data_IF_826077733670
#
_entry.id   IF_826077733670
#
_cell.length_a   1.000
_cell.length_b   1.000
_cell.length_c   1.000
_cell.angle_alpha   90.00
_cell.angle_beta   90.00
_cell.angle_gamma   90.00
#
_symmetry.space_group_name_H-M   'P 1'
#
loop_
_entity.id
_entity.type
_entity.pdbx_description
1 polymer ?
#
# COMPACT_ATOMS: atom_id res chain seq x y z
N UNK A 1 -41.04 7.60 -14.46
CA UNK A 1 -42.33 7.43 -13.71
C UNK A 1 -42.14 8.95 -12.59
N UNK A 2 -43.39 9.35 -12.99
CA UNK A 2 -43.42 10.49 -12.21
C UNK A 2 -43.29 11.05 -10.77
N UNK A 3 -43.01 12.00 -9.85
CA UNK A 3 -43.69 12.99 -9.43
C UNK A 3 -42.91 14.63 -8.92
N UNK A 4 -43.21 15.33 -9.09
CA UNK A 4 -43.09 16.86 -8.49
C UNK A 4 -42.51 16.69 -6.99
N UNK A 5 -41.72 17.99 -7.07
CA UNK A 5 -41.63 19.26 -5.63
C UNK A 5 -42.89 19.61 -5.55
N UNK A 6 -43.03 20.01 -4.13
CA UNK A 6 -43.11 21.54 -4.20
C UNK A 6 -44.00 21.90 -2.20
N UNK A 7 -43.11 22.83 -1.52
CA UNK A 7 -44.45 23.32 -0.49
C UNK A 7 -43.87 23.02 1.01
N UNK A 8 -43.62 23.68 2.03
CA UNK A 8 -43.44 25.75 2.23
C UNK A 8 -42.67 25.62 3.81
N UNK A 9 -42.70 26.63 4.26
CA UNK A 9 -41.68 27.13 5.28
C UNK A 9 -42.67 27.05 6.69
N UNK A 10 -41.71 27.74 7.59
CA UNK A 10 -42.53 29.26 8.37
C UNK A 10 -40.96 30.22 8.53
N UNK A 11 -41.19 30.81 9.32
CA UNK A 11 -40.66 32.52 8.76
C UNK A 11 -41.08 33.19 10.39
N UNK A 12 -39.80 33.77 10.94
CA UNK A 12 -39.97 35.07 11.99
C UNK A 12 -40.18 35.39 13.73
N UNK A 13 -39.72 36.06 14.03
CA UNK A 13 -39.30 36.69 15.75
C UNK A 13 -37.92 36.41 16.34
N UNK A 14 -37.55 36.95 17.05
CA UNK A 14 -37.66 37.86 17.40
C UNK A 14 -36.95 38.89 18.89
N UNK A 15 -36.33 40.29 18.85
CA UNK A 15 -35.81 40.70 20.62
C UNK A 15 -34.30 39.84 20.97
N UNK A 16 -33.96 40.92 21.92
CA UNK A 16 -33.73 42.45 22.15
C UNK A 16 -33.07 43.01 22.93
N UNK A 17 -31.65 43.52 22.78
CA UNK A 17 -30.84 44.52 23.83
C UNK A 17 -30.22 44.07 24.72
N UNK A 18 -28.59 44.47 24.82
CA UNK A 18 -27.98 45.27 25.69
C UNK A 18 -26.80 45.24 26.06
N UNK A 19 -26.15 46.07 26.11
CA UNK A 19 -24.63 46.66 26.82
C UNK A 19 -23.24 45.93 26.69
N UNK A 20 -22.28 46.66 26.40
CA UNK A 20 -20.48 46.84 26.45
C UNK A 20 -20.23 46.74 28.09
N UNK A 21 -19.09 46.61 28.79
CA UNK A 21 -18.03 47.38 28.27
C UNK A 21 -16.41 46.60 28.42
N UNK A 22 -15.47 47.19 27.83
CA UNK A 22 -14.34 46.89 28.13
C UNK A 22 -13.51 45.50 28.42
N UNK A 23 -11.98 45.49 28.19
CA UNK A 23 -11.00 46.82 28.16
C UNK A 23 -10.03 45.74 27.91
N UNK A 24 -8.52 46.88 27.64
CA UNK A 24 -7.34 46.31 27.44
C UNK A 24 -6.87 46.26 25.95
N UNK A 25 -5.44 46.77 25.44
CA UNK A 25 -4.50 47.43 26.02
C UNK A 25 -3.59 47.70 25.31
N UNK A 26 -2.50 48.88 25.61
CA UNK A 26 -1.09 49.61 24.74
C UNK A 26 -1.27 49.75 23.61
N UNK A 27 -1.19 50.96 23.00
CA UNK A 27 0.28 51.45 23.67
C UNK A 27 1.45 51.25 22.24
N UNK A 28 2.31 51.47 22.01
CA UNK A 28 2.86 52.96 21.90
C UNK A 28 4.00 54.09 20.65
N UNK A 29 3.52 55.67 20.70
CA UNK A 29 4.78 56.11 20.58
C UNK A 29 4.72 56.79 19.35
N UNK A 30 4.83 58.05 18.67
CA UNK A 30 5.86 59.10 19.49
C UNK A 30 5.27 60.16 19.08
N UNK A 31 4.99 61.31 19.54
CA UNK A 31 5.46 63.20 19.06
C UNK A 31 5.61 63.74 17.71
N UNK A 32 5.68 65.30 18.20
CA UNK A 32 5.02 65.97 18.87
C UNK A 32 4.75 67.73 17.96
N UNK A 33 3.45 68.41 18.49
CA UNK A 33 3.64 69.73 18.32
C UNK A 33 4.06 70.40 17.42
N UNK A 34 2.99 71.39 16.98
CA UNK A 34 3.20 72.85 17.57
C UNK A 34 1.93 73.39 16.57
N UNK A 35 1.32 74.40 17.42
CA UNK A 35 0.19 75.33 16.61
C UNK A 35 0.74 76.13 15.44
N UNK A 36 -0.21 76.80 14.71
CA UNK A 36 -1.04 77.63 15.51
C UNK A 36 -2.61 77.64 14.59
N UNK A 37 -3.30 78.83 14.64
CA UNK A 37 -4.84 79.47 14.05
C UNK A 37 -4.85 80.22 12.90
N UNK A 38 -5.64 79.99 12.51
CA UNK A 38 -6.69 81.50 12.16
C UNK A 38 -8.05 81.12 11.22
N UNK A 39 -8.55 81.87 10.82
CA UNK A 39 -10.19 81.44 10.35
C UNK A 39 -10.47 82.63 9.67
N UNK A 40 -11.45 82.27 8.16
CA UNK A 40 -12.93 82.15 8.13
C UNK A 40 -12.84 83.47 7.21
N UNK A 41 -13.79 83.58 5.97
CA UNK A 41 -13.88 84.13 5.22
C UNK A 41 -13.56 85.06 4.08
N UNK A 42 -14.07 85.62 3.12
CA UNK A 42 -15.41 85.40 2.15
C UNK A 42 -14.98 85.62 1.09
N UNK A 43 -15.91 85.37 0.13
CA UNK A 43 -15.95 85.84 -1.56
C UNK A 43 -17.34 87.14 -1.51
N UNK A 44 -16.64 88.23 -2.35
CA UNK A 44 -17.52 89.41 -2.29
C UNK A 44 -16.59 90.22 -3.43
N UNK A 45 -17.81 90.78 -4.49
CA UNK A 45 -17.69 91.67 -5.97
C UNK A 45 -17.20 92.94 -5.35
N UNK A 46 -16.24 93.45 -5.74
CA UNK A 46 -16.90 95.14 -6.37
C UNK A 46 -16.03 95.73 -7.37
N UNK A 47 -17.08 96.53 -8.12
CA UNK A 47 -15.67 97.25 -9.50
C UNK A 47 -16.23 98.67 -8.61
N UNK A 48 -15.30 100.20 -9.00
CA UNK A 48 -15.05 101.12 -8.75
C UNK A 48 -15.13 101.05 -7.15
N UNK A 49 -13.87 102.23 -7.13
CA UNK A 49 -13.86 103.86 -7.04
C UNK A 49 -12.79 104.40 -7.53
N UNK A 50 -12.98 105.60 -8.21
CA UNK A 50 -11.65 106.93 -8.40
C UNK A 50 -11.06 107.38 -7.09
N UNK A 51 -9.95 107.73 -7.63
CA UNK A 51 -8.86 108.34 -6.31
C UNK A 51 -8.88 109.83 -6.95
N UNK A 52 -9.55 110.34 -6.12
CA UNK A 52 -9.71 112.28 -5.64
C UNK A 52 -7.89 112.43 -5.57
N UNK A 53 -7.38 113.13 -6.16
CA UNK A 53 -6.40 114.13 -5.61
C UNK A 53 -6.97 115.39 -5.25
N UNK A 54 -6.49 115.26 -4.14
CA UNK A 54 -6.66 116.57 -3.09
C UNK A 54 -5.64 117.45 -2.93
N UNK A 55 -5.23 118.60 -3.59
CA UNK A 55 -4.10 119.70 -3.47
C UNK A 55 -5.04 120.58 -3.16
N UNK A 56 -4.60 121.33 -1.97
CA UNK A 56 -4.93 122.38 -1.52
C UNK A 56 -2.99 122.61 -0.40
N UNK A 57 -2.89 123.33 0.33
CA UNK A 57 -2.56 124.70 -0.06
C UNK A 57 -1.48 125.50 0.88
N UNK A 58 -0.88 126.61 0.31
CA UNK A 58 -0.67 127.81 -0.11
C UNK A 58 0.29 128.72 -0.61
N UNK A 59 0.35 130.22 -0.81
CA UNK A 59 0.96 131.13 -0.69
C UNK A 59 2.58 131.30 -1.76
N UNK A 60 2.58 132.18 -1.94
CA UNK A 60 1.93 133.42 -1.82
C UNK A 60 1.98 134.78 -2.80
N UNK A 61 1.28 135.63 -2.67
CA UNK A 61 1.75 136.99 -3.57
C UNK A 61 2.82 137.38 -3.43
N UNK A 62 3.42 138.57 -3.95
CA UNK A 62 3.33 140.31 -4.31
C UNK A 62 4.06 140.51 -5.42
N UNK A 63 3.04 141.92 -5.45
CA UNK A 63 3.45 143.35 -6.46
C UNK A 63 4.03 143.15 -7.99
N UNK A 64 2.91 143.57 -8.73
CA UNK A 64 3.14 144.36 -10.52
C UNK A 64 2.99 145.38 -9.82
N UNK A 65 3.90 146.21 -9.38
CA UNK A 65 3.41 147.44 -8.97
C UNK A 65 4.02 148.65 -10.22
N UNK A 66 3.37 149.20 -10.86
CA UNK A 66 3.48 150.70 -11.53
C UNK A 66 4.79 151.24 -11.66
N UNK A 67 4.69 151.55 -12.81
CA UNK A 67 5.32 153.38 -13.31
C UNK A 67 5.11 153.43 -14.90
N UNK A 68 4.09 154.22 -15.63
CA UNK A 68 4.35 155.62 -15.51
C UNK A 68 5.06 156.63 -15.49
N UNK A 69 6.39 156.32 -16.51
CA UNK A 69 7.09 157.08 -17.06
C UNK A 69 6.07 158.50 -17.39
N UNK A 70 5.70 159.54 -16.08
CA UNK A 70 5.51 160.57 -16.30
C UNK A 70 6.99 161.50 -16.87
N UNK A 71 7.18 161.57 -17.85
CA UNK A 71 8.15 162.92 -17.84
C UNK A 71 7.68 164.27 -17.63
N UNK A 72 7.19 164.97 -16.49
CA UNK A 72 7.21 166.50 -16.23
C UNK A 72 8.64 167.10 -16.18
N UNK A 73 8.92 167.34 -16.74
CA UNK A 73 9.47 168.61 -16.66
C UNK A 73 8.98 170.18 -15.90
N UNK A 74 9.72 170.26 -15.26
CA UNK A 74 9.81 171.39 -14.52
C UNK A 74 10.26 172.66 -14.98
N UNK A 75 9.53 173.46 -15.83
CA UNK A 75 10.66 174.60 -16.28
C UNK A 75 10.04 175.97 -15.16
N UNK A 76 10.46 175.54 -14.15
CA UNK A 76 9.89 176.84 -12.53
C UNK A 76 10.65 178.04 -12.87
N UNK A 77 10.24 179.37 -12.77
CA UNK A 77 10.57 180.62 -12.72
C UNK A 77 11.90 180.62 -11.91
N UNK A 78 12.92 181.23 -12.21
CA UNK A 78 13.90 181.92 -11.82
C UNK A 78 14.86 182.90 -12.82
N UNK A 79 14.40 184.19 -12.79
CA UNK A 79 13.99 184.98 -12.01
C UNK A 79 14.74 185.69 -11.05
N UNK A 80 16.16 186.09 -11.85
CA UNK A 80 17.05 187.26 -10.97
C UNK A 80 17.21 188.15 -12.18
N UNK A 81 16.58 189.37 -12.66
CA UNK A 81 16.54 190.43 -13.38
C UNK A 81 17.62 191.36 -12.37
N UNK A 82 18.76 190.59 -11.66
CA UNK A 82 19.93 191.83 -11.14
C UNK A 82 20.86 192.33 -12.59
N UNK A 83 20.77 193.28 -13.55
CA UNK A 83 21.11 193.51 -14.63
C UNK A 83 22.54 192.73 -14.91
N UNK A 84 22.51 191.59 -14.95
CA UNK A 84 23.89 191.03 -15.74
C UNK A 84 23.68 191.78 -16.94
N UNK A 85 25.10 192.39 -17.39
CA UNK A 85 25.04 193.52 -18.36
C UNK A 85 26.38 192.01 -19.58
N UNK A 86 25.47 191.53 -20.27
CA UNK A 86 25.73 190.49 -21.24
C UNK A 86 26.10 191.33 -22.48
N UNK A 87 27.21 191.44 -22.69
CA UNK A 87 28.15 191.50 -23.94
C UNK A 87 27.68 190.41 -25.23
N UNK A 88 26.75 190.54 -26.01
CA UNK A 88 27.12 190.21 -27.58
C UNK A 88 28.48 190.20 -27.94
N UNK A 89 29.12 188.70 -29.05
CA UNK A 89 30.34 188.54 -29.53
C UNK A 89 30.23 190.34 -30.42
N UNK A 90 29.40 190.82 -30.96
CA UNK A 90 29.14 191.86 -31.42
C UNK A 90 29.50 193.22 -30.18
N UNK A 91 29.12 192.92 -29.06
CA UNK A 91 29.02 194.19 -27.92
C UNK A 91 30.75 194.31 -28.17
N UNK A 92 31.47 193.31 -27.57
CA UNK A 92 32.70 193.04 -27.90
C UNK A 92 33.67 193.72 -28.97
N UNK A 93 33.05 193.06 -29.59
CA UNK A 93 33.90 193.52 -30.76
C UNK A 93 33.29 195.46 -31.58
N UNK A 94 32.51 196.05 -31.18
CA UNK A 94 32.17 197.38 -31.18
C UNK A 94 33.08 198.34 -29.87
N UNK A 95 32.93 197.23 -28.78
CA UNK A 95 33.75 198.35 -28.11
C UNK A 95 35.36 198.33 -28.21
N UNK A 96 35.44 197.27 -28.25
CA UNK A 96 37.44 197.05 -28.83
C UNK A 96 37.54 197.99 -29.78
N UNK A 97 36.72 198.58 -31.20
CA UNK A 97 36.85 198.71 -32.50
C UNK A 97 36.25 200.26 -31.53
N UNK A 98 35.94 201.38 -31.24
CA UNK A 98 35.69 202.20 -30.43
C UNK A 98 36.68 203.59 -31.02
N UNK A 99 36.79 203.92 -31.46
CA UNK A 99 37.37 205.35 -31.87
C UNK A 99 37.10 206.36 -31.37
N UNK A 100 37.99 207.00 -29.90
CA UNK A 100 36.84 208.27 -29.50
C UNK A 100 37.47 209.38 -30.23
N UNK A 101 36.39 210.04 -30.72
CA UNK A 101 36.55 211.23 -31.37
C UNK A 101 36.12 212.72 -30.63
N UNK A 102 37.78 213.37 -30.47
CA UNK A 102 37.64 214.36 -29.57
C UNK A 102 36.95 215.81 -30.31
N UNK A 103 36.28 215.97 -30.34
CA UNK A 103 35.58 217.49 -30.52
C UNK A 103 36.33 218.59 -30.70
N UNK A 104 37.33 218.80 -29.53
CA UNK A 104 38.10 219.84 -29.15
C UNK A 104 39.44 219.05 -28.77
N UNK A 105 40.78 219.54 -29.36
CA UNK A 105 42.06 218.90 -29.01
C UNK A 105 42.73 219.45 -27.89
N UNK A 106 41.97 220.49 -27.07
CA UNK A 106 42.29 221.49 -26.00
C UNK A 106 41.19 221.03 -24.65
N UNK A 107 40.26 220.34 -24.58
CA UNK A 107 39.57 220.17 -23.54
C UNK A 107 39.67 218.71 -22.73
N UNK A 108 41.14 218.70 -22.05
CA UNK A 108 41.64 217.53 -21.35
C UNK A 108 40.61 216.62 -20.43
N UNK A 109 40.10 217.80 -19.90
CA UNK A 109 38.68 217.03 -19.13
C UNK A 109 37.89 215.90 -19.73
N UNK A 110 37.32 216.53 -20.86
CA UNK A 110 36.22 215.64 -21.48
C UNK A 110 37.15 214.58 -22.06
N UNK A 111 38.10 214.65 -22.33
CA UNK A 111 39.29 213.13 -22.63
C UNK A 111 39.69 212.23 -21.46
N UNK A 112 39.76 212.84 -20.26
CA UNK A 112 40.12 211.90 -19.24
C UNK A 112 38.79 211.03 -19.30
N UNK A 113 37.58 211.96 -18.99
CA UNK A 113 35.80 211.74 -18.55
C UNK A 113 36.09 210.40 -19.90
N UNK A 114 36.15 210.39 -21.05
CA UNK A 114 35.23 209.91 -22.23
C UNK A 114 36.68 208.55 -21.78
N UNK A 115 37.90 208.63 -21.54
CA UNK A 115 39.06 207.30 -21.40
C UNK A 115 38.53 207.14 -20.30
N UNK A 116 37.94 207.49 -19.07
CA UNK A 116 37.55 206.49 -18.17
C UNK A 116 36.35 205.97 -18.12
N UNK A 117 36.06 206.47 -18.67
CA UNK A 117 34.18 205.28 -19.37
C UNK A 117 34.78 204.02 -20.32
N UNK A 118 35.35 204.60 -20.64
CA UNK A 118 36.33 203.53 -21.73
C UNK A 118 36.59 202.34 -21.16
N UNK A 119 37.67 202.90 -20.24
CA UNK A 119 38.42 201.75 -19.44
C UNK A 119 37.30 201.03 -17.93
N UNK A 120 36.23 201.78 -17.19
CA UNK A 120 35.08 201.41 -16.82
C UNK A 120 34.49 200.04 -17.60
N UNK A 121 33.66 200.75 -18.84
CA UNK A 121 33.48 199.85 -20.07
C UNK A 121 34.08 198.25 -20.43
N UNK A 122 35.69 198.59 -20.89
CA UNK A 122 36.68 197.57 -20.83
C UNK A 122 36.54 197.18 -19.54
N UNK A 123 36.85 197.36 -18.33
CA UNK A 123 37.01 196.81 -17.19
C UNK A 123 35.93 195.60 -16.66
N UNK A 124 34.37 196.30 -17.15
CA UNK A 124 33.26 195.03 -16.85
C UNK A 124 33.03 194.35 -17.99
N UNK A 125 33.22 194.59 -19.25
CA UNK A 125 34.03 193.20 -20.54
C UNK A 125 34.37 192.10 -20.05
N UNK A 126 36.03 192.91 -19.31
CA UNK A 126 37.23 191.77 -18.95
C UNK A 126 36.47 191.04 -17.73
N UNK A 127 35.09 191.62 -16.49
CA UNK A 127 34.50 191.00 -15.90
C UNK A 127 33.73 189.89 -16.19
N UNK A 128 33.13 190.22 -16.90
CA UNK A 128 32.47 189.43 -17.56
C UNK A 128 32.61 187.98 -18.66
N UNK A 129 33.64 188.67 -19.01
CA UNK A 129 34.33 187.21 -19.58
C UNK A 129 35.41 186.39 -18.28
N UNK A 130 35.66 186.87 -17.47
CA UNK A 130 35.90 186.18 -16.43
C UNK A 130 34.83 185.34 -15.47
N UNK A 131 33.45 185.65 -15.47
CA UNK A 131 32.39 185.41 -14.93
C UNK A 131 31.78 184.08 -15.91
N UNK A 132 32.15 184.48 -17.34
CA UNK A 132 31.60 183.16 -18.27
C UNK A 132 32.92 182.16 -18.24
N UNK A 133 33.91 182.79 -17.89
CA UNK A 133 34.74 181.36 -18.45
C UNK A 133 35.24 180.70 -16.82
N UNK A 134 34.66 181.15 -15.67
CA UNK A 134 34.04 180.43 -14.50
C UNK A 134 33.20 179.89 -14.70
N UNK A 135 31.44 180.81 -15.13
CA UNK A 135 30.66 179.40 -15.02
C UNK A 135 30.82 178.23 -16.48
N UNK A 136 31.45 178.76 -17.71
CA UNK A 136 32.52 177.41 -18.59
C UNK A 136 32.96 176.70 -17.95
N UNK A 137 34.02 176.74 -17.29
CA UNK A 137 35.01 175.79 -16.14
C UNK A 137 33.92 174.93 -15.43
N UNK A 138 32.61 175.78 -14.40
CA UNK A 138 31.92 174.60 -13.95
C UNK A 138 31.27 174.73 -14.55
N UNK A 139 30.46 174.41 -15.74
CA UNK A 139 29.93 173.76 -16.63
C UNK A 139 30.46 172.34 -17.39
N UNK A 140 31.44 172.68 -17.51
CA UNK A 140 32.69 171.52 -18.06
C UNK A 140 32.94 170.43 -16.81
N UNK A 141 33.35 170.98 -15.72
CA UNK A 141 33.28 170.37 -14.56
C UNK A 141 31.87 169.21 -14.24
N UNK A 142 31.05 170.00 -14.00
CA UNK A 142 29.71 169.14 -14.37
C UNK A 142 29.75 167.99 -15.02
N UNK A 143 29.52 168.55 -16.16
CA UNK A 143 29.27 167.34 -17.67
C UNK A 143 30.19 166.92 -17.22
N UNK A 144 31.69 166.72 -17.14
CA UNK A 144 32.74 165.79 -16.47
C UNK A 144 32.39 164.86 -15.58
N UNK A 145 31.96 165.09 -14.68
CA UNK A 145 31.15 164.67 -13.49
C UNK A 145 30.01 163.93 -14.02
N UNK A 146 29.78 164.15 -15.13
CA UNK A 146 28.14 163.80 -15.16
C UNK A 146 28.57 162.30 -16.33
N UNK A 147 29.26 162.48 -16.62
CA UNK A 147 30.21 161.56 -17.78
C UNK A 147 30.19 160.73 -17.02
N UNK A 148 31.66 160.65 -16.24
CA UNK A 148 32.21 159.44 -15.99
C UNK A 148 31.15 159.31 -14.53
N UNK A 149 30.40 159.67 -13.75
CA UNK A 149 29.35 158.64 -13.81
C UNK A 149 28.19 157.75 -14.36
N UNK A 150 28.06 158.07 -15.45
CA UNK A 150 27.65 157.68 -16.58
C UNK A 150 28.14 156.20 -17.00
N UNK A 151 29.31 155.97 -17.00
CA UNK A 151 30.58 155.73 -17.60
C UNK A 151 30.68 154.57 -16.42
N UNK A 152 30.74 154.74 -14.93
CA UNK A 152 30.98 154.13 -13.85
C UNK A 152 29.65 153.14 -13.57
N UNK A 153 28.37 153.68 -13.87
CA UNK A 153 27.18 152.84 -13.97
C UNK A 153 27.12 151.90 -15.47
N UNK A 154 27.64 152.45 -16.54
CA UNK A 154 27.71 151.39 -17.48
C UNK A 154 28.61 150.52 -17.62
N UNK A 155 29.87 150.52 -16.95
CA UNK A 155 30.64 149.36 -16.34
C UNK A 155 29.97 148.47 -15.07
N UNK A 156 29.53 149.01 -14.09
CA UNK A 156 29.13 148.21 -12.93
C UNK A 156 27.89 147.31 -13.84
N UNK A 157 26.69 148.25 -14.45
CA UNK A 157 25.91 146.95 -15.38
C UNK A 157 27.03 146.19 -16.60
N UNK A 158 27.28 146.69 -16.96
CA UNK A 158 28.00 145.59 -17.64
C UNK A 158 28.85 144.20 -16.52
N UNK A 159 29.21 144.48 -16.09
CA UNK A 159 29.57 143.79 -14.86
C UNK A 159 29.03 142.67 -14.23
N UNK A 160 28.07 143.04 -13.79
CA UNK A 160 26.43 142.68 -13.28
C UNK A 160 25.96 141.45 -14.32
N UNK A 161 26.11 142.29 -15.48
CA UNK A 161 25.44 141.24 -17.06
C UNK A 161 26.33 140.01 -16.96
N UNK A 162 27.75 140.64 -16.96
CA UNK A 162 28.70 139.42 -17.49
C UNK A 162 28.42 138.12 -16.09
N UNK A 163 28.52 138.96 -14.93
CA UNK A 163 28.44 137.64 -14.00
C UNK A 163 27.19 137.08 -13.90
N UNK A 164 25.92 137.67 -14.58
CA UNK A 164 24.96 136.53 -14.84
C UNK A 164 24.92 135.97 -15.94
N UNK A 165 26.09 136.02 -16.78
CA UNK A 165 25.85 135.17 -18.41
C UNK A 165 27.04 134.13 -17.43
N UNK A 166 27.85 134.43 -16.73
CA UNK A 166 28.41 133.09 -16.40
C UNK A 166 27.72 132.18 -15.40
N UNK A 167 27.20 132.69 -14.43
CA UNK A 167 26.16 132.10 -13.47
C UNK A 167 24.98 131.37 -14.58
N UNK A 168 24.24 131.61 -15.38
CA UNK A 168 23.49 131.03 -16.44
C UNK A 168 24.25 129.86 -17.24
N UNK A 169 25.44 130.22 -17.35
CA UNK A 169 26.25 129.47 -18.45
C UNK A 169 26.70 127.92 -17.62
N UNK A 170 27.06 128.11 -16.09
CA UNK A 170 27.35 127.32 -15.33
C UNK A 170 26.23 126.36 -15.08
N UNK A 171 24.94 126.73 -14.83
CA UNK A 171 23.24 126.41 -14.59
C UNK A 171 23.22 125.48 -15.88
N UNK A 172 23.62 125.90 -16.86
CA UNK A 172 23.45 125.15 -18.31
C UNK A 172 24.22 124.12 -18.50
N UNK A 173 25.63 123.61 -17.99
CA UNK A 173 26.35 122.95 -17.77
C UNK A 173 26.05 121.95 -16.55
N UNK A 174 25.88 122.22 -15.75
CA UNK A 174 25.23 121.64 -14.30
C UNK A 174 23.79 120.41 -15.14
N UNK A 175 22.89 121.22 -16.17
CA UNK A 175 21.60 120.31 -16.55
C UNK A 175 22.33 119.90 -17.55
N UNK A 176 22.94 120.19 -18.18
CA UNK A 176 23.27 118.92 -19.35
C UNK A 176 24.11 118.34 -18.87
N UNK A 177 24.89 118.19 -17.85
CA UNK A 177 26.06 116.75 -17.00
C UNK A 177 24.60 115.96 -16.43
N UNK A 178 23.51 116.99 -15.92
CA UNK A 178 22.45 115.58 -15.20
C UNK A 178 21.63 114.91 -16.16
N UNK A 179 21.48 115.84 -17.28
CA UNK A 179 20.80 115.08 -18.15
C UNK A 179 21.44 114.23 -18.84
N UNK A 180 22.34 113.93 -19.34
CA UNK A 180 23.40 113.12 -19.57
C UNK A 180 23.50 111.22 -18.63
N UNK A 181 23.36 112.26 -17.46
CA UNK A 181 23.50 111.21 -16.42
C UNK A 181 22.08 110.71 -15.84
N UNK A 182 21.20 110.85 -16.45
CA UNK A 182 19.50 110.53 -16.45
C UNK A 182 19.81 109.63 -17.52
N UNK A 183 19.92 110.23 -18.68
CA UNK A 183 19.55 109.61 -20.07
C UNK A 183 20.33 108.17 -19.91
N UNK A 184 22.09 107.97 -19.40
CA UNK A 184 22.77 106.74 -19.08
C UNK A 184 21.85 105.57 -18.47
N UNK A 185 21.59 106.40 -16.89
CA UNK A 185 20.84 105.51 -16.04
C UNK A 185 19.20 104.59 -16.99
N UNK A 186 18.80 106.09 -17.57
CA UNK A 186 17.37 105.47 -18.21
C UNK A 186 17.79 104.35 -19.38
N UNK A 187 18.84 104.17 -20.11
CA UNK A 187 19.33 103.53 -20.67
C UNK A 187 19.45 101.81 -20.05
N UNK A 188 20.33 102.27 -19.11
CA UNK A 188 20.84 101.01 -18.08
C UNK A 188 19.69 100.05 -17.90
N UNK A 189 18.59 101.03 -17.14
CA UNK A 189 17.25 100.57 -16.42
C UNK A 189 16.46 99.44 -17.53
N UNK A 190 16.45 100.37 -19.05
CA UNK A 190 16.01 99.55 -19.64
C UNK A 190 16.73 98.23 -20.57
N UNK A 191 18.09 98.58 -20.81
CA UNK A 191 18.95 97.20 -20.49
C UNK A 191 18.61 96.32 -19.15
N UNK A 192 18.34 96.62 -18.08
CA UNK A 192 18.48 95.70 -17.19
C UNK A 192 17.18 95.16 -17.18
N UNK A 193 15.95 96.07 -16.94
CA UNK A 193 14.52 95.57 -17.50
C UNK A 193 14.37 94.14 -18.84
N UNK A 194 15.11 94.37 -19.61
CA UNK A 194 14.86 93.37 -21.31
C UNK A 194 15.84 91.93 -20.43
N UNK A 195 16.85 92.38 -20.09
CA UNK A 195 17.50 91.10 -19.48
C UNK A 195 16.71 90.13 -18.24
N UNK A 196 15.73 91.32 -17.62
CA UNK A 196 14.96 90.35 -16.67
C UNK A 196 13.54 89.67 -17.60
N UNK A 197 13.30 90.10 -18.19
CA UNK A 197 12.50 90.17 -18.93
C UNK A 197 12.83 88.59 -19.57
N UNK A 198 14.28 88.45 -20.69
CA UNK A 198 14.41 87.19 -20.81
C UNK A 198 14.93 86.28 -20.14
N UNK A 199 14.90 86.56 -19.07
CA UNK A 199 15.14 85.44 -17.51
C UNK A 199 13.95 84.98 -17.02
N UNK A 200 13.20 85.88 -17.06
CA UNK A 200 11.62 85.06 -16.58
C UNK A 200 11.38 84.39 -17.53
N UNK A 201 11.30 84.32 -18.96
CA UNK A 201 11.06 83.85 -20.26
C UNK A 201 11.62 82.21 -20.50
N UNK A 202 12.82 82.34 -19.91
CA UNK A 202 13.47 81.29 -19.98
C UNK A 202 13.27 80.24 -18.10
N UNK A 203 13.12 81.08 -17.27
CA UNK A 203 12.29 80.55 -16.08
C UNK A 203 11.54 79.56 -16.90
N UNK A 204 10.25 80.57 -17.27
CA UNK A 204 8.79 80.10 -17.63
C UNK A 204 9.13 78.35 -18.44
N UNK A 205 9.72 78.39 -19.34
CA UNK A 205 10.19 77.05 -20.46
C UNK A 205 10.95 76.06 -19.56
N UNK A 206 11.75 76.74 -18.59
CA UNK A 206 12.46 75.13 -18.15
C UNK A 206 11.39 74.56 -16.68
N UNK A 207 10.67 75.81 -16.34
CA UNK A 207 8.96 75.16 -15.73
C UNK A 207 8.26 74.15 -16.23
N UNK A 208 7.68 75.05 -17.85
CA UNK A 208 6.96 74.08 -18.51
C UNK A 208 7.30 72.90 -19.15
N UNK A 209 9.13 72.34 -19.17
CA UNK A 209 9.56 71.35 -19.65
C UNK A 209 9.56 70.82 -18.35
N UNK A 210 9.85 70.96 -17.01
CA UNK A 210 9.24 69.96 -15.55
C UNK A 210 8.55 69.72 -15.38
N UNK A 211 7.71 70.13 -15.68
CA UNK A 211 5.80 70.02 -15.23
C UNK A 211 5.74 69.09 -16.40
N UNK A 212 5.93 69.10 -18.02
CA UNK A 212 5.96 68.38 -19.23
C UNK A 212 6.64 66.68 -18.31
N UNK A 213 7.65 67.17 -18.33
CA UNK A 213 8.32 65.75 -17.52
C UNK A 213 7.99 64.64 -16.46
N UNK A 214 7.64 65.57 -15.38
CA UNK A 214 6.86 64.96 -14.22
C UNK A 214 5.69 64.68 -14.36
N UNK A 215 4.68 65.08 -15.49
CA UNK A 215 3.36 64.34 -16.36
C UNK A 215 3.86 62.85 -16.57
N UNK A 216 4.92 63.16 -17.97
CA UNK A 216 5.29 61.83 -18.15
C UNK A 216 5.64 60.93 -16.97
N UNK A 217 6.57 61.01 -15.84
CA UNK A 217 6.98 60.14 -14.93
C UNK A 217 5.62 59.41 -14.34
N UNK A 218 4.84 60.20 -14.01
CA UNK A 218 3.48 60.16 -13.25
C UNK A 218 2.93 59.16 -14.01
N UNK A 219 2.60 59.39 -15.46
CA UNK A 219 1.85 58.64 -16.11
C UNK A 219 2.76 57.00 -16.63
N UNK A 220 3.71 57.18 -16.25
CA UNK A 220 4.29 55.90 -16.60
C UNK A 220 4.82 55.06 -15.38
N UNK A 221 4.86 55.63 -13.89
CA UNK A 221 4.56 55.35 -12.70
C UNK A 221 3.10 54.37 -12.82
N UNK A 222 2.23 55.22 -13.27
CA UNK A 222 1.16 54.59 -12.82
C UNK A 222 0.75 53.42 -13.88
N UNK A 223 1.25 53.57 -14.87
CA UNK A 223 1.59 52.36 -15.67
C UNK A 223 2.43 50.94 -14.80
N UNK A 224 3.65 51.22 -14.87
CA UNK A 224 4.20 50.40 -13.99
C UNK A 224 3.71 49.94 -12.76
N UNK A 225 2.98 50.54 -11.68
CA UNK A 225 1.90 50.31 -10.53
C UNK A 225 0.79 49.28 -10.92
N UNK A 226 0.12 49.26 -11.99
CA UNK A 226 -1.30 48.82 -13.18
C UNK A 226 -0.30 46.96 -13.51
N UNK A 227 1.12 47.01 -14.07
CA UNK A 227 1.63 46.05 -14.44
C UNK A 227 2.10 45.20 -13.48
N UNK A 228 2.71 45.92 -12.19
CA UNK A 228 2.95 45.41 -10.72
C UNK A 228 1.57 44.63 -10.58
N UNK A 229 0.57 45.13 -10.14
CA UNK A 229 -0.87 44.50 -9.77
C UNK A 229 -1.15 43.15 -10.45
N UNK A 230 -1.39 43.65 -12.08
CA UNK A 230 -1.43 42.43 -12.70
C UNK A 230 -0.08 41.16 -12.33
N UNK A 231 0.64 41.74 -12.57
CA UNK A 231 1.59 40.24 -12.10
C UNK A 231 1.59 39.49 -10.60
N UNK A 232 1.63 40.17 -10.09
CA UNK A 232 0.87 40.16 -8.65
C UNK A 232 -0.29 39.10 -8.46
N UNK A 233 -1.40 39.34 -9.03
CA UNK A 233 -2.60 38.51 -9.24
C UNK A 233 -2.26 37.28 -10.09
N UNK A 234 -1.49 37.12 -11.47
CA UNK A 234 -1.19 35.86 -11.43
C UNK A 234 -0.13 35.15 -11.13
N UNK A 235 1.08 35.56 -10.17
CA UNK A 235 1.68 34.35 -8.60
C UNK A 235 0.52 34.68 -8.23
N UNK A 236 -0.45 34.94 -7.50
CA UNK A 236 -1.39 34.19 -6.66
C UNK A 236 -2.10 33.35 -7.30
N UNK A 237 -2.83 33.40 -8.44
CA UNK A 237 -3.45 32.48 -9.35
C UNK A 237 -2.57 30.94 -9.55
N UNK A 238 -1.72 31.15 -10.13
CA UNK A 238 -0.30 30.35 -10.12
C UNK A 238 0.06 29.58 -8.69
N UNK A 239 0.26 30.32 -7.54
CA UNK A 239 0.40 29.69 -6.33
C UNK A 239 -0.86 28.52 -5.80
N UNK A 240 -1.98 28.88 -6.07
CA UNK A 240 -3.68 28.44 -5.81
C UNK A 240 -3.52 27.16 -6.81
N UNK A 241 -3.05 27.51 -7.90
CA UNK A 241 -3.17 25.97 -9.30
C UNK A 241 -2.27 24.86 -8.25
N UNK A 242 -1.01 25.74 -8.08
CA UNK A 242 0.00 24.60 -7.40
C UNK A 242 0.07 24.26 -6.41
N UNK A 243 -1.12 24.50 -5.21
CA UNK A 243 -1.53 24.34 -3.85
C UNK A 243 -2.60 22.75 -4.43
N UNK A 244 -3.79 23.49 -5.43
CA UNK A 244 -4.14 22.26 -5.33
C UNK A 244 -3.45 21.39 -6.32
N UNK A 245 -2.59 21.38 -7.42
CA UNK A 245 -1.75 19.89 -7.94
C UNK A 245 -0.87 19.33 -6.58
N UNK A 246 -0.46 20.17 -5.63
CA UNK A 246 0.10 19.36 -4.62
C UNK A 246 -1.10 18.30 -3.61
N UNK A 247 -2.26 18.58 -3.84
CA UNK A 247 -3.37 18.22 -3.07
C UNK A 247 -3.90 16.69 -3.67
N UNK A 248 -4.03 16.91 -4.98
CA UNK A 248 -4.11 15.99 -6.25
C UNK A 248 -2.93 14.93 -6.00
N UNK A 249 -1.48 15.73 -6.03
CA UNK A 249 -0.48 14.52 -5.76
C UNK A 249 -0.44 13.79 -4.99
N UNK A 250 -0.88 14.44 -3.65
CA UNK A 250 -1.04 14.40 -2.41
C UNK A 250 -2.33 12.79 -2.29
N UNK A 251 -3.30 13.16 -2.92
CA UNK A 251 -3.92 12.20 -3.18
C UNK A 251 -4.00 10.89 -3.64
N UNK A 252 -3.08 11.21 -4.89
CA UNK A 252 -2.76 9.88 -5.62
C UNK A 252 -1.30 8.69 -4.92
N UNK A 253 -1.12 9.99 -4.51
CA UNK A 253 0.07 8.92 -3.24
C UNK A 253 -0.58 8.39 -2.23
N UNK A 254 -1.41 8.95 -1.92
CA UNK A 254 -2.59 8.08 -0.44
C UNK A 254 -3.20 6.95 -1.36
N UNK A 255 -3.67 7.35 -2.53
CA UNK A 255 -4.38 6.33 -3.17
C UNK A 255 -3.72 4.91 -3.46
N UNK A 256 -2.41 5.25 -4.18
CA UNK A 256 -1.77 4.11 -4.49
C UNK A 256 -0.82 3.10 -3.28
N UNK A 257 -0.81 4.17 -2.41
CA UNK A 257 -0.28 3.30 -0.60
C UNK A 257 -1.46 2.55 -0.44
N UNK A 258 -2.76 2.97 -0.50
CA UNK A 258 -4.10 2.10 -0.51
C UNK A 258 -3.93 0.87 -0.99
N UNK A 259 -3.89 0.90 -2.27
CA UNK A 259 -4.18 0.09 -3.11
C UNK A 259 -3.04 -1.29 -3.03
N UNK A 260 -1.87 -0.63 -2.59
CA UNK A 260 -0.22 -1.51 -2.36
C UNK A 260 -1.31 -2.61 -1.19
N UNK A 261 -1.25 -1.39 0.39
CA UNK A 261 -2.29 -2.84 1.13
C UNK A 261 -3.17 -3.35 1.14
N UNK A 262 -4.08 -3.42 0.13
CA UNK A 262 -4.86 -3.95 -0.63
C UNK A 262 -4.54 -4.95 -1.08
N UNK A 263 -3.38 -5.05 -2.14
CA UNK A 263 -2.71 -6.07 -2.92
C UNK A 263 -1.82 -7.11 -1.50
N UNK A 264 -1.02 -6.45 -0.76
CA UNK A 264 -0.60 -6.84 0.41
C UNK A 264 -1.63 -7.67 1.53
N UNK A 265 -2.34 -7.33 1.46
CA UNK A 265 -3.76 -8.28 2.07
C UNK A 265 -4.38 -9.34 1.29
N UNK A 266 -4.30 -9.34 0.13
CA UNK A 266 -4.86 -10.31 -0.82
C UNK A 266 -3.92 -11.28 -1.11
N UNK A 267 -2.49 -10.86 -0.89
CA UNK A 267 -1.64 -11.93 -1.24
C UNK A 267 -1.19 -12.58 0.19
N UNK A 268 -1.81 -12.42 1.34
CA UNK A 268 -1.54 -13.09 2.65
C UNK A 268 -3.01 -13.89 2.77
N UNK A 269 -3.56 -12.88 2.12
CA UNK A 269 -5.21 -14.03 2.04
C UNK A 269 -5.07 -15.50 1.06
N UNK A 270 -4.43 -14.96 0.03
CA UNK A 270 -4.09 -16.40 -0.93
C UNK A 270 -3.06 -17.48 0.00
N UNK A 271 -1.84 -16.75 0.59
CA UNK A 271 -0.99 -18.02 1.49
C UNK A 271 -1.64 -18.62 2.61
N UNK A 272 -2.73 -17.93 3.05
CA UNK A 272 -3.58 -18.54 4.12
C UNK A 272 -3.73 -19.96 3.24
N UNK A 273 -4.96 -19.76 2.20
CA UNK A 273 -5.71 -20.65 1.48
C UNK A 273 -4.81 -21.46 0.76
N UNK A 274 -3.42 -21.47 0.65
CA UNK A 274 -2.32 -22.38 0.31
C UNK A 274 -2.25 -23.49 1.23
N UNK A 275 -1.83 -22.91 2.33
CA UNK A 275 -1.36 -23.77 3.51
C UNK A 275 -2.91 -24.37 3.76
N UNK A 276 -4.01 -23.89 3.97
CA UNK A 276 -5.41 -24.67 4.11
C UNK A 276 -5.70 -25.34 3.23
N UNK A 277 -5.20 -25.29 1.78
CA UNK A 277 -5.69 -26.18 0.32
C UNK A 277 -4.45 -27.52 0.99
N UNK A 278 -2.84 -27.12 1.13
CA UNK A 278 -1.69 -28.00 1.02
C UNK A 278 -2.22 -29.55 2.76
N UNK A 279 -2.58 -28.19 3.56
CA UNK A 279 -3.40 -29.78 4.80
C UNK A 279 -4.52 -30.53 4.40
N UNK A 280 -5.19 -30.10 3.50
CA UNK A 280 -6.71 -30.57 3.67
C UNK A 280 -5.85 -31.63 2.23
N UNK A 281 -4.97 -31.45 1.25
CA UNK A 281 -4.68 -32.72 0.11
C UNK A 281 -3.50 -33.35 1.46
N UNK A 282 -2.79 -32.92 2.33
CA UNK A 282 -2.44 -33.90 3.34
C UNK A 282 -3.43 -34.80 4.02
N UNK A 283 -4.37 -33.90 4.57
CA UNK A 283 -5.77 -35.30 5.54
C UNK A 283 -6.32 -35.99 4.23
N UNK A 284 -6.27 -35.67 2.94
CA UNK A 284 -7.11 -36.57 2.19
C UNK A 284 -6.30 -37.69 1.32
N UNK A 285 -4.52 -37.50 1.56
CA UNK A 285 -3.43 -38.32 1.13
C UNK A 285 -4.05 -39.44 2.28
N UNK A 286 -3.97 -38.73 3.69
CA UNK A 286 -4.12 -40.14 4.64
C UNK A 286 -5.38 -40.61 4.84
N UNK A 287 -6.10 -40.25 4.35
CA UNK A 287 -7.19 -40.84 4.30
C UNK A 287 -7.53 -41.80 3.29
N UNK A 288 -7.45 -41.85 2.26
CA UNK A 288 -7.02 -43.10 1.05
C UNK A 288 -5.80 -43.65 1.56
N UNK A 289 -4.92 -43.48 2.15
CA UNK A 289 -3.88 -44.60 3.02
C UNK A 289 -5.27 -45.31 3.74
N UNK A 290 -5.37 -45.16 4.55
CA UNK A 290 -6.98 -45.79 5.27
C UNK A 290 -7.24 -46.51 4.90
N UNK A 291 -8.01 -45.65 3.66
CA UNK A 291 -9.22 -46.65 2.89
C UNK A 291 -8.15 -47.87 2.48
N UNK A 292 -7.16 -47.30 1.83
CA UNK A 292 -6.31 -48.78 1.03
C UNK A 292 -5.81 -50.12 2.34
N UNK A 293 -5.25 -49.73 3.38
CA UNK A 293 -5.49 -50.35 4.24
C UNK A 293 -6.75 -51.16 4.85
N UNK A 294 -7.56 -50.52 4.89
CA UNK A 294 -9.08 -51.19 5.59
C UNK A 294 -9.52 -52.03 4.26
N UNK A 295 -9.36 -51.92 3.07
CA UNK A 295 -9.69 -52.60 2.06
C UNK A 295 -9.23 -53.84 1.69
N UNK A 296 -7.53 -53.55 1.88
CA UNK A 296 -6.48 -54.83 2.38
C UNK A 296 -6.87 -56.04 3.28
N UNK A 297 -7.04 -55.51 4.24
CA UNK A 297 -7.85 -56.17 6.02
C UNK A 297 -8.92 -56.33 5.10
N UNK A 298 -10.39 -55.98 4.69
CA UNK A 298 -11.33 -56.65 3.90
C UNK A 298 -10.88 -57.89 3.23
N UNK A 299 -9.88 -57.77 2.23
CA UNK A 299 -9.71 -58.44 1.71
C UNK A 299 -9.22 -59.74 2.00
N UNK A 300 -8.14 -59.61 3.05
CA UNK A 300 -7.35 -60.86 3.48
C UNK A 300 -8.30 -61.43 4.18
N UNK A 301 -9.32 -60.07 4.87
CA UNK A 301 -10.56 -61.27 6.36
C UNK A 301 -11.43 -62.19 4.89
N UNK A 302 -12.31 -61.71 4.00
CA UNK A 302 -12.52 -62.94 2.60
C UNK A 302 -11.37 -63.86 2.35
N UNK A 303 -10.81 -63.78 2.09
CA UNK A 303 -9.52 -64.78 1.52
C UNK A 303 -9.60 -65.89 2.72
N UNK A 304 -9.24 -65.15 3.99
CA UNK A 304 -9.50 -65.98 5.19
C UNK A 304 -10.66 -66.78 5.69
N UNK A 305 -12.06 -66.38 5.30
CA UNK A 305 -13.39 -66.73 5.13
C UNK A 305 -13.33 -67.78 4.07
N UNK A 306 -13.05 -67.55 2.84
CA UNK A 306 -12.98 -68.84 1.75
C UNK A 306 -12.25 -69.84 2.30
N UNK A 307 -10.55 -69.86 2.63
CA UNK A 307 -10.33 -70.82 3.23
C UNK A 307 -10.85 -71.77 4.22
N UNK A 308 -10.90 -70.84 5.37
CA UNK A 308 -12.17 -71.79 6.23
C UNK A 308 -13.41 -72.19 5.85
N UNK A 309 -13.63 -71.95 4.88
CA UNK A 309 -15.01 -72.30 4.34
C UNK A 309 -14.31 -73.28 3.34
N UNK A 310 -13.15 -73.93 2.45
CA UNK A 310 -12.58 -74.99 1.75
C UNK A 310 -12.48 -75.72 2.91
N UNK A 311 -12.10 -75.58 3.97
CA UNK A 311 -11.39 -76.66 5.42
C UNK A 311 -12.73 -77.37 6.19
N UNK A 312 -14.18 -76.05 5.80
CA UNK A 312 -15.11 -76.81 6.35
C UNK A 312 -15.76 -77.78 5.50
N UNK A 313 -15.89 -77.55 4.30
CA UNK A 313 -16.47 -78.20 2.98
C UNK A 313 -15.48 -79.46 2.84
N UNK A 314 -14.00 -79.30 2.79
CA UNK A 314 -13.29 -80.79 3.16
C UNK A 314 -13.56 -81.49 4.22
N UNK A 315 -13.43 -80.93 5.67
CA UNK A 315 -14.56 -81.87 6.68
C UNK A 315 -15.85 -82.40 6.46
N UNK A 316 -15.94 -81.50 6.00
CA UNK A 316 -17.73 -82.61 5.57
C UNK A 316 -17.90 -83.54 4.79
N UNK A 317 -17.01 -83.60 3.24
CA UNK A 317 -16.54 -84.59 2.44
C UNK A 317 -16.10 -85.73 3.71
N UNK A 318 -15.04 -85.59 4.49
CA UNK A 318 -14.07 -86.56 5.36
C UNK A 318 -14.89 -86.81 5.80
N UNK A 319 -15.85 -86.37 6.65
CA UNK A 319 -17.17 -87.10 7.59
C UNK A 319 -18.27 -87.29 6.50
N UNK A 320 -18.46 -87.24 5.40
CA UNK A 320 -19.59 -88.19 4.47
C UNK A 320 -18.67 -89.49 3.92
N UNK A 321 -17.61 -89.51 3.82
CA UNK A 321 -16.62 -91.26 3.50
C UNK A 321 -16.82 -91.53 4.90
N UNK A 322 -16.58 -90.69 6.43
CA UNK A 322 -16.64 -91.81 7.30
C UNK A 322 -17.81 -92.45 7.82
N UNK A 323 -19.01 -91.79 7.12
CA UNK A 323 -20.40 -92.03 7.41
C UNK A 323 -20.41 -93.48 6.47
N UNK A 324 -20.42 -93.21 5.22
CA UNK A 324 -20.05 -94.42 4.10
C UNK A 324 -19.65 -95.64 5.12
N UNK A 325 -18.26 -95.37 5.04
CA UNK A 325 -17.23 -96.41 5.97
C UNK A 325 -17.80 -96.96 6.67
N UNK A 326 -18.57 -96.36 7.79
CA UNK A 326 -19.41 -96.69 8.97
C UNK A 326 -20.89 -97.50 8.35
N UNK A 327 -21.37 -97.23 7.53
CA UNK A 327 -22.56 -97.34 6.86
C UNK A 327 -22.23 -99.21 6.54
N UNK A 328 -21.03 -98.89 5.59
CA UNK A 328 -20.51 -100.44 4.99
C UNK A 328 -20.30 -101.23 6.33
N UNK A 329 -19.50 -101.18 7.47
CA UNK A 329 -19.02 -101.81 8.74
C UNK A 329 -20.03 -102.05 9.07
N UNK A 330 -21.56 -101.77 9.08
CA UNK A 330 -22.91 -101.92 9.52
C UNK A 330 -23.46 -102.87 8.65
N UNK A 331 -23.42 -102.97 7.29
CA UNK A 331 -24.19 -103.98 6.62
C UNK A 331 -23.52 -105.06 6.49
N UNK A 332 -21.74 -104.89 6.44
CA UNK A 332 -21.07 -106.50 6.70
C UNK A 332 -21.42 -107.10 7.80
N UNK A 333 -21.76 -106.52 9.13
CA UNK A 333 -22.50 -107.00 10.37
C UNK A 333 -23.51 -107.52 10.28
N UNK A 334 -24.19 -106.42 9.16
CA UNK A 334 -25.54 -107.55 9.59
C UNK A 334 -25.50 -108.44 8.53
N UNK A 335 -24.92 -108.41 7.57
CA UNK A 335 -24.46 -109.82 6.47
C UNK A 335 -24.55 -111.03 7.61
N UNK A 336 -22.80 -110.67 8.68
CA UNK A 336 -22.06 -111.37 9.11
C UNK A 336 -23.42 -112.31 10.49
N UNK A 337 -23.80 -111.42 11.25
CA UNK A 337 -24.79 -111.68 11.67
C UNK A 337 -26.33 -112.82 11.15
N UNK A 338 -26.61 -112.23 10.05
CA UNK A 338 -27.47 -113.06 9.08
C UNK A 338 -27.04 -114.28 8.55
N UNK A 339 -25.55 -114.19 8.34
CA UNK A 339 -24.92 -115.80 8.01
C UNK A 339 -24.58 -116.81 9.11
N UNK A 340 -24.06 -115.96 10.67
CA UNK A 340 -24.39 -116.80 12.14
C UNK A 340 -25.81 -117.18 12.33
N UNK A 341 -27.23 -116.59 12.18
CA UNK A 341 -28.29 -117.08 11.82
C UNK A 341 -28.77 -117.92 11.34
N UNK A 342 -28.06 -118.00 10.21
CA UNK A 342 -28.37 -119.03 8.94
C UNK A 342 -27.92 -120.56 9.42
N UNK A 343 -26.47 -120.75 9.73
CA UNK A 343 -25.93 -121.32 10.25
C UNK A 343 -26.25 -121.97 12.11
N UNK A 344 -26.46 -120.86 12.37
CA UNK A 344 -27.49 -121.78 13.84
C UNK A 344 -28.10 -122.32 13.59
N UNK A 345 -29.24 -121.85 12.16
CA UNK A 345 -30.48 -122.66 11.87
C UNK A 345 -30.02 -124.37 11.31
N UNK A 346 -28.86 -124.21 10.74
CA UNK A 346 -28.23 -125.54 10.48
C UNK A 346 -28.41 -126.62 11.92
N UNK A 347 -27.47 -125.37 12.85
CA UNK A 347 -26.86 -126.19 14.01
C UNK A 347 -28.41 -127.02 14.64
N UNK A 348 -29.69 -126.05 14.86
CA UNK A 348 -30.86 -126.62 15.29
C UNK A 348 -31.28 -127.59 14.59
N UNK A 349 -31.63 -127.91 13.00
CA UNK A 349 -31.68 -128.60 12.52
C UNK A 349 -30.87 -130.24 12.48
N UNK A 350 -29.75 -130.40 13.06
CA UNK A 350 -28.55 -131.15 13.15
C UNK A 350 -29.38 -131.69 14.47
N UNK A 351 -29.31 -130.64 15.21
CA UNK A 351 -30.01 -131.92 16.91
C UNK A 351 -31.62 -132.50 16.59
N UNK A 352 -32.07 -131.59 15.92
CA UNK A 352 -33.76 -132.34 15.69
C UNK A 352 -33.36 -133.99 14.62
N UNK A 353 -32.04 -134.33 13.99
CA UNK A 353 -31.86 -135.24 13.31
C UNK A 353 -31.15 -136.71 15.12
N UNK A 354 -30.72 -135.63 16.13
CA UNK A 354 -30.16 -136.72 17.13
C UNK A 354 -31.19 -137.39 17.49
N UNK A 355 -32.37 -136.26 17.85
CA UNK A 355 -33.68 -136.70 18.81
C UNK A 355 -33.90 -138.42 17.67
N UNK A 356 -34.43 -137.90 16.58
CA UNK A 356 -34.52 -139.02 15.57
C UNK A 356 -33.60 -140.38 15.62
N UNK A 357 -32.54 -140.06 16.21
CA UNK A 357 -31.62 -141.25 16.70
C UNK A 357 -32.23 -142.10 17.84
N UNK A 358 -32.42 -141.72 18.49
CA UNK A 358 -32.00 -142.10 19.96
C UNK A 358 -33.85 -143.20 20.26
N UNK A 359 -34.62 -142.34 19.49
CA UNK A 359 -35.70 -143.39 19.19
C UNK A 359 -36.19 -144.08 18.29
N UNK A 360 -34.64 -144.92 17.89
CA UNK A 360 -34.79 -146.14 16.97
C UNK A 360 -33.78 -146.87 17.47
N UNK A 361 -32.76 -146.42 18.37
CA UNK A 361 -31.85 -147.51 19.30
C UNK A 361 -32.95 -148.21 20.37
N UNK A 362 -33.71 -147.09 21.44
CA UNK A 362 -34.52 -147.58 22.01
C UNK A 362 -35.45 -148.99 21.04
N UNK A 363 -36.10 -148.98 20.16
CA UNK A 363 -36.64 -150.24 19.73
C UNK A 363 -35.96 -151.31 19.10
N UNK A 364 -34.41 -151.19 18.40
CA UNK A 364 -33.50 -152.13 18.70
C UNK A 364 -33.09 -153.14 19.72
N UNK A 365 -32.96 -152.02 21.08
CA UNK A 365 -32.70 -153.04 22.25
C UNK A 365 -33.99 -153.92 22.57
N UNK A 366 -35.55 -153.27 22.95
CA UNK A 366 -36.58 -154.53 22.85
C UNK A 366 -36.60 -155.62 22.04
N UNK A 367 -36.09 -155.30 20.56
CA UNK A 367 -36.79 -156.55 20.05
C UNK A 367 -35.35 -157.42 19.92
N UNK A 368 -34.08 -156.94 20.40
CA UNK A 368 -32.84 -158.06 20.72
C UNK A 368 -33.10 -158.82 22.31
N UNK A 369 -33.47 -158.38 23.18
CA UNK A 369 -33.74 -159.01 24.34
C UNK A 369 -35.33 -160.18 23.76
N UNK A 370 -36.13 -159.59 23.38
CA UNK A 370 -37.12 -161.05 23.04
C UNK A 370 -36.69 -162.18 21.77
N UNK A 371 -35.46 -161.45 20.80
CA UNK A 371 -34.43 -162.98 20.47
C UNK A 371 -33.96 -163.48 21.06
N UNK A 372 -33.30 -162.83 21.89
CA UNK A 372 -32.46 -163.84 23.23
C UNK A 372 -33.04 -164.97 23.64
N UNK A 373 -34.62 -164.75 24.53
CA UNK A 373 -35.72 -165.35 24.94
C UNK A 373 -36.21 -166.79 24.11
N UNK A 374 -36.06 -166.43 23.03
CA UNK A 374 -36.75 -167.46 21.88
C UNK A 374 -35.03 -168.31 22.02
N UNK A 375 -34.02 -167.87 21.33
CA UNK A 375 -33.15 -168.71 21.54
C UNK A 375 -32.54 -169.63 22.31
N UNK A 376 -33.15 -169.26 23.70
CA UNK A 376 -32.62 -169.93 24.99
C UNK A 376 -33.97 -171.01 24.93
N UNK A 377 -35.23 -171.19 24.49
CA UNK A 377 -35.57 -171.98 24.85
C UNK A 377 -35.94 -172.73 23.42
N UNK A 378 -35.29 -172.67 21.91
CA UNK A 378 -34.50 -173.21 21.52
C UNK A 378 -33.64 -174.70 21.19
N UNK A 379 -32.54 -174.34 22.37
CA UNK A 379 -32.02 -174.74 22.52
C UNK A 379 -31.78 -176.16 23.47
N UNK A 380 -32.82 -175.79 24.58
CA UNK A 380 -33.41 -176.27 25.93
C UNK A 380 -34.28 -177.54 24.81
N UNK A 381 -34.44 -177.23 23.83
CA UNK A 381 -35.46 -178.82 23.12
C UNK A 381 -34.58 -179.40 22.37
N UNK A 382 -33.27 -178.16 21.69
CA UNK A 382 -32.70 -179.60 20.82
C UNK A 382 -31.57 -180.01 21.41
N UNK A 383 -31.08 -180.00 22.87
CA UNK A 383 -30.16 -180.99 23.67
C UNK A 383 -30.91 -181.98 23.71
N UNK A 384 -32.35 -181.82 23.86
CA UNK A 384 -33.10 -183.03 24.85
C UNK A 384 -33.62 -183.95 23.44
N UNK A 385 -33.14 -183.67 22.43
CA UNK A 385 -33.52 -184.78 21.06
C UNK A 385 -32.30 -185.32 21.09
N UNK A 386 -31.15 -184.69 20.82
CA UNK A 386 -30.28 -185.20 20.75
C UNK A 386 -29.60 -186.02 21.80
N UNK A 387 -30.07 -186.25 22.80
CA UNK A 387 -29.67 -187.18 23.77
C UNK A 387 -30.66 -188.28 24.16
N UNK A 388 -31.70 -188.14 23.22
CA UNK A 388 -32.80 -189.34 22.81
C UNK A 388 -32.19 -190.13 21.26
N UNK A 389 -31.98 -189.54 20.54
CA UNK A 389 -31.17 -190.23 19.66
C UNK A 389 -29.82 -191.17 19.94
N UNK A 390 -28.78 -190.17 20.34
CA UNK A 390 -27.82 -191.00 20.90
C UNK A 390 -27.71 -192.32 21.49
N UNK A 391 -28.95 -192.42 22.73
CA UNK A 391 -29.40 -193.71 23.23
C UNK A 391 -29.72 -194.70 22.68
N UNK A 392 -30.54 -194.28 20.84
CA UNK A 392 -30.78 -195.36 20.09
C UNK A 392 -30.41 -196.04 19.09
N UNK A 393 -29.27 -195.13 18.80
CA UNK A 393 -28.21 -195.33 18.23
C UNK A 393 -27.17 -196.48 18.80
N UNK A 394 -26.96 -196.57 19.89
CA UNK A 394 -25.71 -196.91 20.76
C UNK A 394 -26.44 -198.74 20.95
N UNK A 395 -27.10 -198.64 21.31
CA UNK A 395 -28.27 -199.85 21.57
C UNK A 395 -27.93 -200.73 20.00
N UNK A 396 -27.86 -200.03 18.94
CA UNK A 396 -28.01 -200.63 17.58
C UNK A 396 -26.80 -201.27 17.38
N UNK A 397 -25.61 -200.34 17.54
CA UNK A 397 -24.25 -200.45 16.77
C UNK A 397 -23.71 -202.15 17.78
N UNK A 398 -23.97 -201.67 19.13
CA UNK A 398 -23.36 -203.45 19.88
C UNK A 398 -23.99 -204.03 19.29
N UNK A 399 -25.76 -204.39 19.19
CA UNK A 399 -26.07 -205.77 18.41
C UNK A 399 -25.89 -205.88 16.71
N UNK A 400 -24.91 -205.41 16.58
CA UNK A 400 -24.40 -205.81 15.10
C UNK A 400 -22.84 -205.99 15.43
N UNK A 401 -22.11 -205.17 16.68
CA UNK A 401 -20.79 -206.11 17.08
C UNK A 401 -20.53 -207.27 17.34
N UNK A 402 -21.46 -207.59 18.13
CA UNK A 402 -21.59 -208.90 18.88
C UNK A 402 -21.99 -210.30 18.02
N UNK A 403 -23.03 -209.62 17.00
CA UNK A 403 -23.10 -210.88 15.80
C UNK A 403 -22.09 -211.19 14.72
N UNK A 404 -21.29 -210.23 14.55
CA UNK A 404 -19.52 -210.59 13.78
C UNK A 404 -18.88 -211.43 14.17
N UNK A 405 -18.63 -211.04 15.97
CA UNK A 405 -16.91 -211.89 16.58
C UNK A 405 -17.85 -213.66 16.70
N UNK A 406 -19.61 -213.30 17.16
CA UNK A 406 -20.02 -214.80 16.76
C UNK A 406 -19.55 -215.64 15.38
N UNK A 407 -20.00 -215.36 14.13
CA UNK A 407 -19.20 -215.92 12.53
C UNK A 407 -18.12 -215.93 12.98
N UNK A 408 -16.91 -215.16 13.42
CA UNK A 408 -15.32 -215.67 13.05
C UNK A 408 -15.29 -216.67 13.97
N UNK A 409 -15.70 -216.54 15.24
CA UNK A 409 -14.82 -217.85 16.05
C UNK A 409 -15.86 -219.27 15.81
N UNK A 410 -16.54 -219.38 14.75
CA UNK A 410 -17.44 -219.97 14.20
C UNK A 410 -16.55 -220.83 12.97
N UNK A 411 -15.91 -220.17 12.53
CA UNK A 411 -15.13 -220.33 10.95
C UNK A 411 -13.57 -220.39 12.00
N UNK A 412 -13.15 -220.29 12.77
CA UNK A 412 -12.13 -220.88 13.89
C UNK A 412 -12.38 -221.93 14.42
N UNK A 413 -13.77 -222.83 14.77
CA UNK A 413 -13.98 -223.81 15.42
C UNK A 413 -13.67 -225.17 13.98
N UNK A 414 -14.48 -224.80 12.70
CA UNK A 414 -13.91 -225.47 11.30
C UNK A 414 -12.69 -225.82 10.68
N UNK A 415 -12.11 -224.56 10.72
CA UNK A 415 -10.35 -225.20 10.51
C UNK A 415 -9.42 -225.60 11.38
N UNK A 416 -9.86 -225.62 12.95
CA UNK A 416 -9.24 -226.55 13.62
C UNK A 416 -9.32 -227.82 13.63
N UNK A 417 -10.52 -228.15 13.52
CA UNK A 417 -11.24 -229.59 13.20
C UNK A 417 -10.85 -230.35 12.41
N UNK A 418 -10.49 -229.21 10.98
CA UNK A 418 -9.65 -230.28 9.88
C UNK A 418 -8.43 -230.75 9.76
N UNK A 419 -7.39 -229.76 10.86
CA UNK A 419 -6.04 -230.03 11.06
C UNK A 419 -5.87 -231.41 11.45
N UNK A 420 -6.73 -231.07 13.06
CA UNK A 420 -6.96 -232.29 14.01
C UNK A 420 -6.77 -233.62 12.93
N UNK A 421 -8.11 -233.63 12.20
CA UNK A 421 -8.53 -235.36 11.10
C UNK A 421 -7.24 -235.28 10.63
N UNK A 422 -6.06 -234.30 9.81
CA UNK A 422 -5.19 -234.33 9.49
C UNK A 422 -3.82 -235.19 10.50
N UNK A 423 -3.99 -234.59 11.70
CA UNK A 423 -2.84 -235.10 12.38
C UNK A 423 -3.53 -236.47 12.96
N UNK A 424 -4.01 -236.85 13.10
CA UNK A 424 -4.92 -238.40 13.58
C UNK A 424 -4.51 -239.23 12.04
N UNK A 425 -4.60 -238.91 10.98
CA UNK A 425 -4.43 -240.01 9.73
C UNK A 425 -2.42 -239.90 9.79
N UNK A 426 -1.87 -238.55 10.08
CA UNK A 426 -0.38 -239.25 9.66
C UNK A 426 0.00 -239.97 11.07
N UNK A 427 -0.68 -239.19 12.44
CA UNK A 427 -0.62 -240.50 13.45
C UNK A 427 -0.01 -242.44 13.34
N UNK A 428 -1.51 -242.32 12.85
CA UNK A 428 -1.85 -243.65 12.40
C UNK A 428 -0.55 -244.00 10.87
N UNK A 429 -0.27 -242.90 10.44
CA UNK A 429 0.98 -243.89 9.42
C UNK A 429 2.36 -244.22 10.18
N UNK A 430 2.49 -243.23 11.36
CA UNK A 430 3.64 -243.46 12.20
C UNK A 430 3.86 -244.68 13.10
N UNK A 431 2.23 -245.03 13.62
CA UNK A 431 1.68 -246.04 14.30
C UNK A 431 2.19 -247.45 13.63
N UNK A 432 2.20 -247.68 12.46
CA UNK A 432 2.19 -248.57 11.61
C UNK A 432 3.97 -248.84 11.10
N UNK A 433 4.93 -248.10 10.86
CA UNK A 433 6.61 -247.61 10.45
C UNK A 433 7.31 -247.91 11.60
N UNK A 434 6.50 -247.75 12.89
CA UNK A 434 7.54 -247.72 14.48
C UNK A 434 7.36 -249.43 14.59
N UNK A 435 6.32 -250.32 14.63
CA UNK A 435 6.08 -251.53 14.78
C UNK A 435 6.75 -252.58 13.25
N UNK A 436 7.16 -251.86 12.34
CA UNK A 436 8.20 -252.31 11.08
C UNK A 436 9.47 -252.33 11.86
N UNK A 437 9.72 -251.11 12.53
CA UNK A 437 11.36 -251.10 12.99
C UNK A 437 12.11 -251.57 14.12
N UNK A 438 11.08 -252.06 15.14
CA UNK A 438 11.26 -253.04 15.95
C UNK A 438 11.09 -254.86 16.20
N UNK A 439 10.49 -255.23 15.09
CA UNK A 439 11.05 -256.58 14.46
C UNK A 439 12.21 -256.74 13.91
N UNK A 440 12.55 -255.60 13.19
CA UNK A 440 13.36 -255.78 12.15
C UNK A 440 14.97 -255.83 12.82
N UNK A 441 15.14 -255.65 14.35
CA UNK A 441 16.27 -255.59 14.95
C UNK A 441 16.21 -257.03 15.83
N UNK A 442 15.45 -258.64 15.59
CA UNK A 442 15.68 -259.66 16.30
C UNK A 442 16.81 -260.54 15.97
N UNK A 443 18.12 -259.75 15.34
CA UNK A 443 19.01 -260.74 14.52
C UNK A 443 20.13 -259.95 14.57
N UNK A 444 21.15 -260.50 14.88
CA UNK A 444 22.69 -260.37 15.76
C UNK A 444 23.05 -259.36 17.02
N UNK A 445 23.66 -259.54 18.04
CA UNK A 445 24.72 -260.66 18.27
C UNK A 445 24.65 -260.92 19.82
N UNK A 446 24.77 -262.44 20.32
CA UNK A 446 25.40 -262.82 21.57
C UNK A 446 26.08 -262.51 21.77
N UNK A 447 25.81 -262.29 23.74
CA UNK A 447 26.62 -263.15 24.54
C UNK A 447 26.82 -262.01 25.93
N UNK A 448 26.13 -262.76 27.02
CA UNK A 448 26.07 -262.45 28.71
C UNK A 448 25.52 -260.78 28.89
N UNK A 449 24.46 -260.87 30.04
CA UNK A 449 24.64 -261.13 31.22
C UNK A 449 23.28 -260.21 32.11
N UNK A 450 22.54 -260.78 32.81
CA UNK A 450 21.38 -261.24 32.65
C UNK A 450 21.46 -261.79 34.43
N UNK A 451 19.35 -261.52 35.26
CA UNK A 451 19.32 -261.91 36.22
C UNK A 451 18.02 -261.34 36.82
N UNK A 452 17.23 -261.36 36.96
CA UNK A 452 15.82 -261.61 38.18
C UNK A 452 15.01 -260.53 38.91
N UNK A 453 13.71 -261.46 38.56
CA UNK A 453 13.26 -260.53 40.28
C UNK A 453 12.73 -259.74 40.71
N UNK A 454 11.82 -258.67 41.28
CA UNK A 454 10.59 -259.99 41.89
C UNK A 454 9.79 -257.85 42.48
N UNK A 455 8.10 -258.53 43.05
CA UNK A 455 7.25 -257.88 43.66
C UNK A 455 8.07 -256.98 44.55
N UNK A 456 6.70 -256.25 45.36
CA UNK A 456 6.86 -255.75 46.61
C UNK A 456 7.20 -254.27 46.85
N UNK A 457 6.43 -253.48 47.33
CA UNK A 457 6.84 -252.16 48.35
C UNK A 457 7.16 -250.72 48.10
N UNK A 458 7.15 -249.68 48.40
CA UNK A 458 6.19 -248.96 49.81
C UNK A 458 6.29 -247.57 49.69
N UNK A 459 5.75 -246.65 50.47
CA UNK A 459 5.95 -245.41 50.70
C UNK A 459 6.92 -244.41 50.14
N UNK A 460 5.99 -243.22 49.96
CA UNK A 460 6.10 -242.18 51.31
C UNK A 460 4.57 -241.51 51.08
N UNK A 461 3.58 -241.97 51.56
CA UNK A 461 2.44 -241.30 52.30
C UNK A 461 1.40 -240.68 51.30
#
# INVERSE_FOLDING_TARGET
MASNNQNKPPVLSNNITKASPSSNKKKLGVDEVTCDKEQKFGAEKMVGTANNARIRQAFSVVNGIQDLGLSSNPASNAGSECGTIEFTREDVEALLSEKMRYKNKFNYKERCENMMDYIKRLRLCIKWFQELEGDYAFEHERLRNALELSEQKCAEMELALRNKEEELNLIIVELRKSFASLQEKLAKEESDKLAALDSLAREKETRLNMERSHASLSEDLGKAQEELQSANQRIASINDMYKLLQEYNSSLQHYNTKLQKDIDAAHESIKRGEKEKSAIVENLSTLRGQYISLQEQLSTYKASQDEAMRQKDALVHEVASMRVELQQVRDDRDHQLSQVQALTAEVIKHKELAVSSEDLEARCASQSNQIRSLSDQLAAAEEKLEVSDLSALETKTEFEGQKKLINELRNHLEDAEYKLIEGEKLRKRLHNTILELEVNLSSSALFRRGLKDIDVCEYIS
#
